data_IF_177472320085
#
_entry.id   IF_177472320085
#
_cell.length_a   1.000
_cell.length_b   1.000
_cell.length_c   1.000
_cell.angle_alpha   90.00
_cell.angle_beta   90.00
_cell.angle_gamma   90.00
#
_symmetry.space_group_name_H-M   'P 1'
#
loop_
_entity.id
_entity.type
_entity.pdbx_description
1 polymer ?
#
# COMPACT_ATOMS: atom_id res chain seq x y z
N UNK A 1 -17.88 -27.04 -1.96
CA UNK A 1 -17.18 -26.10 -1.20
C UNK A 1 -16.39 -24.83 -1.43
N UNK A 2 -16.67 -23.18 -1.40
CA UNK A 2 -16.05 -22.22 -1.84
C UNK A 2 -14.50 -22.28 -1.26
N UNK A 3 -13.44 -22.23 -2.07
CA UNK A 3 -12.26 -21.69 -1.93
C UNK A 3 -12.15 -20.71 -1.83
N UNK A 4 -11.73 -20.13 -0.56
CA UNK A 4 -11.29 -19.01 -0.34
C UNK A 4 -9.70 -18.62 0.15
N UNK A 5 -9.10 -18.03 -0.63
CA UNK A 5 -7.48 -17.57 -0.11
C UNK A 5 -7.61 -16.53 0.34
N UNK A 6 -7.11 -16.30 1.94
CA UNK A 6 -6.29 -15.65 2.49
C UNK A 6 -5.07 -14.08 1.84
N UNK A 7 -5.07 -12.94 1.84
CA UNK A 7 -3.88 -12.32 1.67
C UNK A 7 -3.74 -11.45 2.58
N UNK A 8 -2.90 -11.00 3.43
CA UNK A 8 -2.73 -10.19 4.48
C UNK A 8 -1.64 -9.01 3.66
N UNK A 9 -1.67 -7.83 3.64
CA UNK A 9 -0.59 -7.43 2.82
C UNK A 9 1.11 -6.48 3.65
N UNK A 10 2.02 -6.88 3.55
CA UNK A 10 2.95 -6.29 4.10
C UNK A 10 4.09 -5.45 3.88
N UNK A 11 4.86 -5.40 4.65
CA UNK A 11 5.71 -4.14 4.13
C UNK A 11 7.14 -5.35 4.12
N UNK A 12 7.46 -5.66 4.71
CA UNK A 12 8.81 -6.81 4.90
C UNK A 12 8.22 -7.62 3.81
N UNK A 13 7.39 -9.11 3.93
CA UNK A 13 7.06 -9.30 2.62
C UNK A 13 5.95 -9.13 1.96
N UNK A 14 5.44 -8.71 0.83
CA UNK A 14 4.49 -7.92 -0.15
C UNK A 14 3.16 -8.43 0.14
N UNK A 15 2.98 -9.82 0.30
CA UNK A 15 1.97 -10.41 0.57
C UNK A 15 2.42 -11.93 1.53
N UNK A 16 1.08 -12.08 2.39
CA UNK A 16 1.26 -13.90 3.01
C UNK A 16 0.07 -14.16 2.69
N UNK A 17 0.14 -15.91 2.32
CA UNK A 17 -1.35 -16.05 2.00
C UNK A 17 -1.49 -17.19 2.98
N UNK A 18 -2.85 -17.68 3.11
CA UNK A 18 -3.58 -18.59 4.13
C UNK A 18 -2.83 -19.33 3.89
N UNK A 19 -2.49 -19.88 2.89
CA UNK A 19 -1.84 -21.46 2.43
C UNK A 19 -0.41 -21.19 3.05
N UNK A 20 0.49 -20.22 4.00
CA UNK A 20 1.60 -19.62 4.32
C UNK A 20 2.75 -19.47 3.17
N UNK A 21 2.17 -19.14 1.45
CA UNK A 21 2.94 -18.72 0.72
C UNK A 21 3.26 -17.29 0.98
N UNK A 22 4.42 -17.40 0.77
CA UNK A 22 4.75 -15.78 1.03
C UNK A 22 5.74 -15.06 -0.37
N UNK A 23 5.48 -13.80 -0.53
CA UNK A 23 5.50 -13.08 -1.98
C UNK A 23 6.92 -12.12 -1.47
N UNK A 24 7.72 -12.12 -1.88
CA UNK A 24 8.73 -11.12 -1.13
C UNK A 24 8.41 -9.54 -1.64
N UNK A 25 8.91 -8.63 -1.03
CA UNK A 25 8.69 -7.01 -1.04
C UNK A 25 10.43 -6.56 -1.74
N UNK A 26 9.92 -6.43 -3.19
CA UNK A 26 12.05 -5.79 -3.59
C UNK A 26 12.15 -4.92 -3.07
N UNK A 27 11.36 -3.63 -2.77
CA UNK A 27 11.70 -2.40 -1.88
C UNK A 27 12.24 -1.60 -3.26
N UNK A 28 11.47 -1.00 -4.51
CA UNK A 28 11.84 -0.90 -5.87
C UNK A 28 12.64 0.68 -5.33
N UNK A 29 12.14 1.71 -4.62
CA UNK A 29 12.36 2.88 -4.16
C UNK A 29 13.23 3.47 -3.02
N UNK A 30 12.84 2.51 -1.78
CA UNK A 30 13.45 2.07 -0.86
C UNK A 30 14.96 1.30 -0.69
N UNK A 31 15.12 0.89 -2.05
CA UNK A 31 16.42 0.01 -2.28
C UNK A 31 17.67 1.08 -2.00
N UNK A 32 18.80 0.78 -1.31
CA UNK A 32 19.97 1.43 -0.93
C UNK A 32 20.93 1.71 -1.53
N UNK A 33 20.71 1.82 -3.10
CA UNK A 33 21.48 2.04 -4.19
C UNK A 33 20.13 3.23 -5.22
N UNK A 34 19.10 2.53 -5.28
CA UNK A 34 18.28 3.47 -6.11
C UNK A 34 18.65 5.11 -5.33
N UNK A 35 18.05 4.69 -3.42
CA UNK A 35 17.40 5.82 -2.69
C UNK A 35 19.34 6.82 -2.87
N UNK A 36 20.67 5.96 -2.92
CA UNK A 36 21.75 6.61 -2.95
C UNK A 36 21.99 7.88 -4.54
N UNK A 37 21.22 7.36 -5.55
CA UNK A 37 21.48 7.80 -6.67
C UNK A 37 20.41 8.49 -6.85
N UNK A 38 19.31 8.75 -6.61
CA UNK A 38 17.85 9.56 -6.54
C UNK A 38 18.69 11.04 -5.45
N UNK A 39 19.03 10.41 -4.53
CA UNK A 39 19.54 11.79 -3.67
C UNK A 39 20.47 12.59 -3.90
N UNK A 40 21.82 11.94 -4.49
CA UNK A 40 22.87 12.44 -5.29
C UNK A 40 22.03 12.83 -6.24
N UNK A 41 21.26 12.89 -7.53
CA UNK A 41 20.70 13.81 -8.53
C UNK A 41 20.06 14.95 -8.33
N UNK A 42 19.28 14.68 -7.07
CA UNK A 42 18.28 15.52 -6.76
C UNK A 42 19.01 16.61 -6.03
N UNK A 43 20.17 16.40 -4.99
CA UNK A 43 21.00 17.44 -5.43
C UNK A 43 21.58 18.27 -5.78
N UNK A 44 21.64 17.70 -7.19
CA UNK A 44 22.60 18.11 -7.96
C UNK A 44 22.18 19.28 -8.97
N UNK A 45 20.11 18.78 -9.10
CA UNK A 45 19.23 19.43 -9.55
C UNK A 45 18.74 21.06 -8.59
N UNK A 46 18.76 20.48 -7.54
CA UNK A 46 19.01 21.69 -6.73
C UNK A 46 20.22 22.91 -6.40
N UNK A 47 21.04 22.37 -6.83
CA UNK A 47 22.48 23.18 -6.52
C UNK A 47 22.59 23.81 -7.78
N UNK A 48 21.79 23.65 -8.99
CA UNK A 48 22.23 23.96 -10.56
C UNK A 48 20.69 25.24 -10.48
N UNK A 49 21.18 26.21 -11.48
CA UNK A 49 20.83 27.64 -12.36
C UNK A 49 19.20 27.21 -12.35
N UNK A 50 18.43 27.59 -11.93
CA UNK A 50 16.73 27.59 -12.09
C UNK A 50 16.85 28.00 -13.89
N UNK A 51 15.87 27.23 -14.51
CA UNK A 51 15.94 27.76 -15.79
C UNK A 51 17.27 27.28 -16.87
N UNK A 52 18.15 26.66 -16.28
CA UNK A 52 19.35 26.32 -17.13
C UNK A 52 19.06 25.40 -17.83
N UNK A 53 19.87 25.18 -19.09
CA UNK A 53 20.01 23.88 -20.02
C UNK A 53 20.22 22.16 -19.03
N UNK A 54 21.43 23.00 -18.40
CA UNK A 54 22.28 21.29 -17.17
C UNK A 54 20.99 21.23 -16.56
N UNK A 55 20.47 21.85 -15.63
CA UNK A 55 19.40 21.57 -14.44
C UNK A 55 18.10 20.56 -15.61
N UNK A 56 17.76 21.30 -16.89
CA UNK A 56 16.31 20.85 -17.74
C UNK A 56 16.96 19.03 -17.77
N UNK A 57 18.61 19.03 -17.97
CA UNK A 57 18.71 17.81 -18.01
C UNK A 57 18.96 16.80 -17.41
N UNK A 58 19.47 17.09 -16.25
CA UNK A 58 19.49 16.20 -14.54
C UNK A 58 18.31 15.85 -14.21
N UNK A 59 17.18 17.09 -14.23
CA UNK A 59 16.23 16.65 -13.88
C UNK A 59 15.38 15.89 -14.60
N UNK A 60 15.53 15.70 -16.19
CA UNK A 60 14.92 14.46 -17.01
C UNK A 60 15.42 13.16 -16.39
N UNK A 61 16.90 13.14 -16.25
CA UNK A 61 17.53 11.70 -15.77
C UNK A 61 16.93 11.35 -14.21
N UNK A 62 16.47 12.27 -13.33
CA UNK A 62 15.79 12.15 -12.27
C UNK A 62 13.82 11.53 -12.25
N UNK A 63 13.31 12.17 -13.29
CA UNK A 63 12.20 11.87 -13.81
C UNK A 63 11.87 10.30 -14.54
N UNK A 64 13.56 10.06 -15.67
CA UNK A 64 13.31 8.64 -15.84
C UNK A 64 13.86 7.52 -15.24
N UNK A 65 14.19 8.24 -13.98
CA UNK A 65 14.92 7.32 -12.76
C UNK A 65 13.81 6.84 -11.92
N UNK A 66 12.51 7.92 -11.64
CA UNK A 66 10.98 7.65 -10.92
C UNK A 66 10.31 7.24 -11.93
N UNK A 67 10.39 6.91 -13.18
CA UNK A 67 9.89 6.02 -14.37
C UNK A 67 10.20 5.15 -14.21
N UNK A 68 11.74 4.71 -14.71
CA UNK A 68 11.99 2.99 -14.36
C UNK A 68 11.71 2.32 -12.73
N UNK A 69 11.60 3.11 -11.79
CA UNK A 69 10.93 2.48 -10.56
C UNK A 69 9.49 2.30 -10.52
N UNK A 70 8.54 3.17 -11.35
CA UNK A 70 7.09 2.66 -11.17
C UNK A 70 7.09 1.59 -12.62
N UNK A 71 7.51 1.37 -13.79
CA UNK A 71 7.50 0.69 -14.71
C UNK A 71 7.91 -1.05 -14.04
N UNK A 72 8.81 -1.16 -13.38
CA UNK A 72 9.90 -2.32 -12.30
C UNK A 72 8.51 -2.62 -11.33
N UNK A 73 7.61 -1.58 -10.29
CA UNK A 73 7.09 -2.05 -9.79
C UNK A 73 5.71 -2.54 -10.44
N UNK A 74 5.09 -1.79 -11.17
CA UNK A 74 3.81 -2.44 -12.09
C UNK A 74 3.98 -3.56 -12.39
N UNK A 75 5.15 -4.33 -13.36
CA UNK A 75 5.21 -5.06 -13.73
C UNK A 75 5.43 -6.25 -12.92
N UNK A 76 6.28 -6.20 -11.48
CA UNK A 76 5.99 -6.99 -10.57
C UNK A 76 4.70 -7.11 -10.00
N UNK A 77 4.10 -6.27 -9.68
CA UNK A 77 2.96 -6.72 -9.19
C UNK A 77 1.70 -7.50 -10.04
N UNK A 78 2.10 -7.14 -11.15
CA UNK A 78 1.34 -7.75 -12.60
C UNK A 78 1.24 -9.47 -11.87
N UNK A 79 3.06 -9.45 -12.17
CA UNK A 79 3.50 -10.94 -11.79
C UNK A 79 3.00 -11.50 -10.52
N UNK A 80 2.85 -11.09 -9.62
CA UNK A 80 2.44 -10.58 -8.03
C UNK A 80 0.86 -11.22 -7.74
N UNK A 81 -0.17 -10.33 -9.23
CA UNK A 81 -1.60 -10.36 -9.36
C UNK A 81 -1.89 -11.72 -9.81
N UNK A 82 -1.24 -12.34 -10.83
CA UNK A 82 -0.99 -13.67 -11.38
C UNK A 82 -1.35 -14.81 -10.51
N UNK A 83 0.03 -14.58 -10.00
CA UNK A 83 0.22 -15.49 -8.76
C UNK A 83 -0.81 -15.73 -7.75
N UNK A 84 -1.37 -14.89 -7.46
CA UNK A 84 -2.77 -14.93 -6.63
C UNK A 84 -3.40 -15.75 -7.07
N UNK A 85 -4.24 -15.53 -8.43
CA UNK A 85 -5.34 -15.23 -8.93
C UNK A 85 -5.58 -16.19 -9.71
N UNK A 86 -4.52 -17.20 -10.54
CA UNK A 86 -4.05 -18.31 -11.25
C UNK A 86 -4.13 -19.56 -10.34
N UNK A 87 -4.55 -19.27 -8.90
CA UNK A 87 -4.58 -20.46 -7.98
C UNK A 87 -5.98 -21.19 -8.18
N UNK A 88 -6.33 -22.18 -7.84
CA UNK A 88 -6.91 -23.24 -7.71
C UNK A 88 -8.29 -22.46 -6.39
N UNK A 89 -8.69 -21.40 -6.92
CA UNK A 89 -9.65 -20.97 -5.91
C UNK A 89 -11.32 -20.35 -6.50
N UNK A 90 -11.81 -20.17 -5.66
CA UNK A 90 -13.35 -19.41 -6.38
C UNK A 90 -13.02 -17.81 -5.63
N UNK A 91 -12.61 -17.40 -4.62
CA UNK A 91 -12.42 -16.68 -3.96
C UNK A 91 -10.81 -16.08 -3.43
N UNK A 92 -10.58 -14.48 -3.58
CA UNK A 92 -9.69 -13.90 -2.76
C UNK A 92 -10.58 -12.92 -2.09
N UNK A 93 -9.72 -13.01 -0.38
CA UNK A 93 -10.29 -12.71 0.16
C UNK A 93 -9.26 -11.50 1.00
N UNK A 94 -9.11 -10.16 1.27
CA UNK A 94 -8.49 -9.37 1.08
C UNK A 94 -8.76 -8.35 2.25
N UNK A 95 -7.84 -7.38 3.20
CA UNK A 95 -8.22 -6.23 3.71
C UNK A 95 -9.04 -5.47 3.09
N UNK A 96 -10.27 -4.58 3.82
CA UNK A 96 -10.56 -3.21 3.42
C UNK A 96 -9.53 -2.37 3.86
N UNK A 97 -8.33 -1.79 3.42
CA UNK A 97 -7.23 -0.65 3.79
C UNK A 97 -7.48 0.45 3.24
N UNK A 98 -7.96 1.39 4.12
CA UNK A 98 -8.36 2.75 4.17
C UNK A 98 -6.44 3.65 3.90
N UNK A 99 -5.63 2.76 2.84
CA UNK A 99 -4.24 3.53 2.49
C UNK A 99 -4.12 5.17 2.49
N UNK A 100 -4.80 6.07 1.72
CA UNK A 100 -5.30 7.36 1.95
C UNK A 100 -5.03 7.18 3.46
N UNK A 101 -5.72 7.48 4.21
CA UNK A 101 -5.81 7.21 5.53
C UNK A 101 -4.27 7.19 6.89
N UNK A 102 -3.73 5.91 5.99
CA UNK A 102 -2.65 5.74 6.63
C UNK A 102 -1.52 6.23 6.01
N UNK A 103 -1.81 6.74 5.04
CA UNK A 103 -0.58 8.20 4.22
C UNK A 103 -0.57 9.21 4.81
N UNK A 104 -1.84 9.73 6.01
CA UNK A 104 -2.15 10.81 6.30
C UNK A 104 -0.65 11.43 7.38
N UNK A 105 -0.33 12.49 7.22
CA UNK A 105 0.55 13.06 7.94
C UNK A 105 0.43 13.21 9.69
N UNK A 106 1.05 13.11 10.48
CA UNK A 106 0.41 13.58 11.59
C UNK A 106 -0.03 14.59 12.34
N UNK A 107 -1.00 14.89 13.10
CA UNK A 107 -1.52 16.03 13.66
C UNK A 107 -0.24 17.19 13.94
N UNK A 108 -0.35 18.13 14.18
CA UNK A 108 0.74 19.53 14.72
C UNK A 108 0.29 19.13 16.05
N UNK A 109 1.33 19.02 16.95
CA UNK A 109 1.17 19.37 18.40
C UNK A 109 1.85 20.83 18.34
N UNK A 110 1.09 21.39 19.24
CA UNK A 110 1.74 22.62 19.88
C UNK A 110 1.63 22.81 21.32
N UNK A 111 2.55 23.27 22.23
CA UNK A 111 2.37 23.47 23.95
C UNK A 111 1.66 24.64 23.44
N UNK A 112 0.73 24.99 24.43
CA UNK A 112 -0.25 26.19 24.79
C UNK A 112 0.75 27.35 25.37
N UNK A 113 1.40 26.85 26.14
CA UNK A 113 2.21 28.12 26.82
C UNK A 113 2.36 28.98 25.98
N UNK A 114 3.60 28.27 24.88
CA UNK A 114 4.81 28.67 24.58
C UNK A 114 4.58 29.36 23.02
N UNK A 115 3.29 28.24 22.08
CA UNK A 115 3.34 28.22 20.95
C UNK A 115 4.26 27.87 19.95
N UNK A 116 5.21 26.64 21.17
CA UNK A 116 6.12 25.78 20.55
C UNK A 116 5.48 24.50 19.54
N UNK A 117 5.91 24.33 18.49
CA UNK A 117 6.03 22.77 18.36
C UNK A 117 6.64 21.61 18.68
N UNK A 118 5.73 21.06 19.38
CA UNK A 118 6.20 19.83 20.19
C UNK A 118 6.94 18.34 19.65
N UNK A 119 7.43 17.24 19.59
CA UNK A 119 7.74 16.02 18.77
C UNK A 119 5.88 15.38 18.53
N UNK A 120 5.40 14.95 17.49
CA UNK A 120 5.04 14.80 16.88
C UNK A 120 4.82 13.14 16.49
N UNK A 121 6.09 12.58 16.47
CA UNK A 121 5.86 11.12 15.59
C UNK A 121 5.83 11.56 14.10
N UNK A 122 6.20 12.46 14.01
CA UNK A 122 6.43 12.68 11.90
C UNK A 122 7.65 11.73 11.37
N UNK A 123 8.72 12.07 11.87
CA UNK A 123 9.89 11.57 11.39
C UNK A 123 9.93 9.89 10.98
N UNK A 124 9.22 9.15 12.33
CA UNK A 124 9.38 7.76 12.21
C UNK A 124 7.96 7.70 11.23
N UNK A 125 6.68 8.29 11.38
CA UNK A 125 5.58 8.04 10.39
C UNK A 125 5.92 8.52 8.66
N UNK A 126 6.92 8.78 8.77
CA UNK A 126 7.29 9.60 7.17
C UNK A 126 8.13 8.28 6.26
N UNK A 127 8.79 7.89 7.67
CA UNK A 127 9.39 6.32 7.44
C UNK A 127 8.62 5.18 6.86
N UNK A 128 7.42 4.98 7.32
CA UNK A 128 6.72 4.08 7.44
C UNK A 128 5.68 4.76 6.14
N UNK A 129 5.41 5.70 5.78
CA UNK A 129 4.33 6.21 4.74
C UNK A 129 5.38 5.73 3.34
N UNK A 130 6.51 6.12 3.26
CA UNK A 130 7.27 5.60 2.33
C UNK A 130 7.33 4.02 2.08
N UNK A 131 7.75 3.98 3.27
CA UNK A 131 7.28 2.22 2.91
C UNK A 131 6.56 1.54 2.49
N UNK A 132 5.00 2.42 2.69
CA UNK A 132 3.70 1.68 1.72
C UNK A 132 3.88 2.42 0.50
N UNK A 133 3.60 3.77 0.51
CA UNK A 133 3.83 4.09 -0.64
C UNK A 133 4.93 3.01 -1.55
N UNK A 134 5.60 2.29 -1.45
CA UNK A 134 6.66 1.96 -2.33
C UNK A 134 6.26 0.22 -2.25
N UNK A 135 5.68 -0.02 -1.61
CA UNK A 135 5.15 -1.43 -1.66
C UNK A 135 3.64 -1.72 -2.81
N UNK A 136 3.39 -0.06 -2.60
CA UNK A 136 1.89 0.25 -3.27
C UNK A 136 0.68 -0.89 -3.43
N UNK A 137 0.37 -0.97 -1.98
CA UNK A 137 -0.94 -2.20 -2.03
C UNK A 137 -2.15 -1.62 -2.89
N UNK A 138 -2.66 -0.56 -3.00
CA UNK A 138 -3.83 0.06 -3.98
C UNK A 138 -3.42 -0.26 -4.87
N UNK A 139 -2.57 -0.24 -6.07
CA UNK A 139 -1.67 -0.27 -7.22
C UNK A 139 -2.24 -2.06 -7.42
N UNK A 140 -1.54 -2.82 -6.40
CA UNK A 140 -1.13 -4.34 -6.36
C UNK A 140 -3.11 -4.60 -6.34
N UNK A 141 -3.53 -4.47 -5.37
CA UNK A 141 -5.08 -4.66 -4.92
C UNK A 141 -6.24 -4.73 -6.42
N UNK A 142 -6.10 -2.88 -7.02
CA UNK A 142 -6.74 -2.88 -8.42
C UNK A 142 -6.55 -4.20 -9.49
N UNK A 143 -4.79 -4.67 -9.46
CA UNK A 143 -4.52 -5.58 -10.58
C UNK A 143 -5.22 -6.74 -9.95
N UNK A 144 -5.19 -7.68 -8.53
CA UNK A 144 -5.90 -8.26 -8.50
C UNK A 144 -7.39 -8.45 -8.92
N UNK A 145 -8.22 -7.48 -8.19
CA UNK A 145 -9.49 -7.32 -8.77
C UNK A 145 -9.59 -7.63 -10.14
N UNK A 146 -9.32 -6.85 -11.00
CA UNK A 146 -8.90 -6.99 -12.22
C UNK A 146 -8.83 -8.26 -12.99
N UNK A 147 -7.95 -9.04 -12.20
CA UNK A 147 -7.80 -10.46 -13.13
C UNK A 147 -8.78 -11.31 -12.27
N UNK A 148 -9.04 -10.96 -11.02
CA UNK A 148 -9.88 -12.01 -10.67
C UNK A 148 -11.03 -11.57 -11.51
N UNK A 149 -11.78 -10.62 -11.45
CA UNK A 149 -13.22 -10.40 -12.25
C UNK A 149 -12.79 -10.68 -13.49
N UNK A 150 -11.84 -10.73 -14.48
CA UNK A 150 -11.53 -11.75 -15.83
C UNK A 150 -11.53 -13.20 -16.03
N UNK A 151 -11.19 -13.84 -14.76
CA UNK A 151 -11.41 -15.24 -14.33
C UNK A 151 -12.65 -15.44 -13.74
N UNK A 152 -13.49 -14.95 -13.60
CA UNK A 152 -14.93 -15.29 -12.60
C UNK A 152 -14.57 -15.05 -11.34
N UNK A 153 -13.86 -14.98 -10.47
CA UNK A 153 -13.51 -14.90 -9.06
C UNK A 153 -13.77 -13.87 -8.67
N UNK A 154 -14.23 -14.02 -6.95
CA UNK A 154 -14.67 -13.11 -6.33
C UNK A 154 -13.77 -12.46 -5.56
N UNK A 155 -13.59 -11.41 -5.27
CA UNK A 155 -12.80 -10.42 -4.52
C UNK A 155 -13.54 -10.19 -2.84
N UNK A 156 -13.43 -10.42 -2.04
CA UNK A 156 -14.10 -9.93 -0.45
C UNK A 156 -13.17 -9.55 -0.02
N UNK A 157 -13.58 -8.32 0.46
CA UNK A 157 -13.00 -7.31 1.32
C UNK A 157 -13.71 -7.35 2.43
N UNK A 158 -12.59 -7.82 3.50
CA UNK A 158 -13.08 -7.90 5.39
C UNK A 158 -12.31 -6.63 6.06
N UNK A 159 -12.94 -6.33 7.26
CA UNK A 159 -12.77 -5.49 8.09
C UNK A 159 -11.14 -5.68 8.69
N UNK A 160 -10.34 -4.89 8.30
CA UNK A 160 -9.29 -5.26 9.10
C UNK A 160 -8.75 -5.05 10.56
N UNK A 161 -9.77 -4.47 11.42
CA UNK A 161 -9.76 -4.70 12.83
C UNK A 161 -9.24 -5.72 13.37
N UNK A 162 -8.05 -5.94 14.17
CA UNK A 162 -7.98 -6.82 14.94
C UNK A 162 -7.59 -7.82 14.56
N UNK A 163 -7.27 -8.14 12.76
CA UNK A 163 -6.85 -9.31 12.16
C UNK A 163 -5.88 -9.72 12.48
N UNK A 164 -4.74 -9.03 13.01
CA UNK A 164 -3.29 -9.59 13.59
C UNK A 164 -3.05 -9.89 14.75
N UNK A 165 -4.52 -9.90 15.68
CA UNK A 165 -4.41 -9.81 17.10
C UNK A 165 -5.36 -10.87 17.71
N UNK A 166 -6.32 -11.18 17.05
CA UNK A 166 -7.56 -12.22 17.41
C UNK A 166 -7.22 -13.53 17.35
N UNK A 167 -6.85 -14.27 18.36
CA UNK A 167 -6.51 -15.82 18.16
C UNK A 167 -7.44 -16.61 17.40
N UNK A 168 -7.07 -17.39 16.46
CA UNK A 168 -8.12 -18.26 15.46
C UNK A 168 -8.42 -19.03 16.87
N UNK A 169 -8.15 -20.02 17.83
CA UNK A 169 -8.46 -21.10 18.44
C UNK A 169 -10.01 -20.46 19.37
N UNK A 170 -9.22 -19.42 20.51
CA UNK A 170 -10.10 -19.05 21.12
C UNK A 170 -11.17 -17.74 21.03
N UNK A 171 -10.74 -16.83 20.11
CA UNK A 171 -11.38 -15.78 20.02
C UNK A 171 -10.90 -14.33 20.81
N UNK A 172 -10.22 -14.48 21.60
CA UNK A 172 -9.55 -13.73 22.25
C UNK A 172 -8.57 -12.73 21.67
N UNK A 173 -8.72 -11.57 21.55
CA UNK A 173 -7.85 -10.26 20.93
C UNK A 173 -7.54 -9.82 22.39
N UNK A 174 -6.18 -9.49 21.92
CA UNK A 174 -5.03 -8.78 22.50
C UNK A 174 -4.20 -8.30 22.23
N UNK A 175 -3.62 -7.47 22.20
CA UNK A 175 -2.03 -6.97 21.88
C UNK A 175 -0.96 -7.58 21.73
N UNK A 176 -0.73 -8.06 23.25
CA UNK A 176 0.46 -8.80 23.37
C UNK A 176 0.57 -10.28 22.60
N UNK A 177 -0.96 -10.61 22.07
CA UNK A 177 -0.61 -12.14 21.13
C UNK A 177 0.23 -11.60 20.20
N UNK A 178 0.49 -10.61 20.08
CA UNK A 178 1.47 -10.79 18.68
C UNK A 178 3.10 -9.76 19.47
N UNK A 179 3.94 -10.73 18.89
CA UNK A 179 5.40 -9.99 19.39
C UNK A 179 6.20 -10.41 18.05
N UNK A 180 6.13 -9.15 17.03
CA UNK A 180 6.89 -9.12 16.16
C UNK A 180 6.60 -10.04 15.10
N UNK A 181 6.72 -11.03 14.30
CA UNK A 181 6.70 -12.49 13.50
C UNK A 181 6.28 -13.44 14.56
N UNK A 182 6.16 -13.29 16.08
CA UNK A 182 5.44 -14.28 16.55
C UNK A 182 3.90 -14.10 16.83
N UNK A 183 3.19 -14.98 16.95
CA UNK A 183 1.98 -14.95 17.74
C UNK A 183 1.65 -15.87 18.37
N UNK A 184 1.32 -15.67 19.49
CA UNK A 184 0.79 -16.37 21.01
C UNK A 184 0.05 -16.07 21.57
N UNK A 185 -0.99 -16.62 21.91
CA UNK A 185 -2.16 -16.07 22.68
C UNK A 185 -1.99 -16.14 24.16
N UNK A 186 -2.21 -15.17 24.69
CA UNK A 186 -2.12 -15.04 26.34
C UNK A 186 -3.12 -15.62 27.33
N UNK A 187 -4.70 -16.32 26.52
CA UNK A 187 -5.48 -17.13 27.24
C UNK A 187 -5.42 -18.35 26.61
N UNK A 188 -5.45 -18.69 26.04
CA UNK A 188 -5.26 -20.55 24.96
C UNK A 188 -3.83 -20.88 24.89
N UNK A 189 -2.89 -19.69 25.03
CA UNK A 189 -1.50 -20.50 24.27
C UNK A 189 -0.97 -20.89 23.14
N UNK A 190 -2.01 -20.82 22.53
CA UNK A 190 -1.87 -20.97 21.00
C UNK A 190 -0.99 -20.52 20.11
N UNK A 191 0.05 -20.62 19.37
CA UNK A 191 0.93 -20.24 18.63
C UNK A 191 0.97 -20.53 17.07
N UNK A 192 1.33 -19.49 16.04
CA UNK A 192 1.69 -19.51 15.00
C UNK A 192 2.89 -18.22 14.30
N UNK A 193 2.85 -18.63 13.41
CA UNK A 193 3.35 -17.04 12.41
C UNK A 193 1.84 -15.85 12.16
N UNK A 194 2.61 -14.79 13.10
CA UNK A 194 1.90 -13.85 13.01
C UNK A 194 0.97 -13.11 11.58
N UNK A 195 1.83 -13.28 10.52
CA UNK A 195 1.78 -12.64 9.41
C UNK A 195 0.73 -13.92 8.49
N UNK A 196 1.12 -15.29 9.18
CA UNK A 196 0.12 -16.47 8.04
C UNK A 196 -1.07 -16.32 8.86
N UNK A 197 -0.82 -16.37 9.94
CA UNK A 197 -2.47 -16.46 10.85
C UNK A 197 -3.05 -15.18 10.51
N UNK A 198 -2.46 -14.00 10.21
CA UNK A 198 -3.12 -12.84 10.15
C UNK A 198 -4.23 -13.26 8.75
N UNK A 199 -3.51 -13.96 7.68
CA UNK A 199 -3.67 -13.88 6.26
C UNK A 199 -5.14 -15.57 6.62
N UNK A 200 -5.07 -16.10 7.14
CA UNK A 200 -5.97 -17.04 7.66
C UNK A 200 -7.35 -16.15 8.23
N UNK A 201 -7.03 -15.51 8.86
CA UNK A 201 -8.04 -14.90 10.00
C UNK A 201 -8.86 -14.30 8.88
N UNK A 202 -7.88 -13.21 7.75
CA UNK A 202 -8.79 -12.34 6.63
C UNK A 202 -9.86 -13.64 5.95
N UNK A 203 -9.05 -14.85 5.42
CA UNK A 203 -9.89 -16.36 5.04
C UNK A 203 -11.13 -16.22 5.80
N UNK A 204 -10.60 -16.41 7.23
CA UNK A 204 -12.07 -17.23 8.21
C UNK A 204 -13.16 -15.85 7.66
N UNK A 205 -13.06 -14.89 8.28
CA UNK A 205 -13.62 -13.81 7.95
C UNK A 205 -14.62 -13.94 6.47
N UNK A 206 -13.72 -14.40 5.36
CA UNK A 206 -14.36 -13.75 4.08
C UNK A 206 -15.46 -15.37 4.12
N UNK A 207 -15.25 -16.04 4.63
CA UNK A 207 -15.83 -17.33 4.66
C UNK A 207 -17.14 -17.35 5.53
N UNK A 208 -17.32 -16.57 6.93
CA UNK A 208 -17.95 -16.23 7.01
C UNK A 208 -19.33 -15.17 6.28
N UNK A 209 -18.47 -14.64 5.98
CA UNK A 209 -19.17 -13.82 4.67
C UNK A 209 -20.42 -14.23 3.57
N UNK A 210 -19.48 -15.23 3.22
CA UNK A 210 -19.54 -16.29 2.06
C UNK A 210 -20.95 -17.00 2.80
N UNK A 211 -20.91 -17.39 4.12
CA UNK A 211 -22.06 -18.24 4.33
C UNK A 211 -23.25 -17.81 5.27
N UNK A 212 -23.03 -16.08 5.28
CA UNK A 212 -24.72 -15.76 5.64
C UNK A 212 -24.32 -15.25 7.57
N UNK A 213 -23.23 -15.57 8.17
CA UNK A 213 -22.67 -16.04 9.60
C UNK A 213 -22.64 -14.17 9.97
N UNK A 214 -22.17 -13.26 9.06
CA UNK A 214 -21.69 -12.11 9.69
C UNK A 214 -22.38 -10.79 9.75
N UNK A 215 -22.55 -10.75 11.30
CA UNK A 215 -23.73 -9.57 11.08
C UNK A 215 -23.42 -7.61 10.11
N UNK A 216 -22.24 -7.84 9.51
CA UNK A 216 -22.31 -6.82 8.84
C UNK A 216 -21.62 -7.31 7.10
N UNK A 217 -22.25 -6.96 5.87
CA UNK A 217 -21.68 -7.34 4.83
C UNK A 217 -20.79 -6.97 4.86
N UNK A 218 -19.74 -7.28 4.62
CA UNK A 218 -18.56 -7.08 3.70
C UNK A 218 -18.57 -6.47 1.87
N UNK A 219 -18.22 -5.69 1.36
CA UNK A 219 -18.35 -5.24 -0.25
C UNK A 219 -17.54 -6.20 -1.12
N UNK A 220 -18.68 -6.87 -1.58
CA UNK A 220 -18.38 -8.03 -1.85
C UNK A 220 -18.15 -7.48 -3.80
N UNK A 221 -17.01 -7.44 -4.16
CA UNK A 221 -16.70 -7.07 -5.96
C UNK A 221 -17.15 -7.81 -6.90
N UNK A 222 -18.41 -8.07 -7.60
CA UNK A 222 -18.40 -8.97 -8.84
C UNK A 222 -18.29 -8.01 -9.86
N UNK A 223 -18.42 -6.87 -10.01
CA UNK A 223 -18.28 -6.08 -11.21
C UNK A 223 -16.85 -5.70 -11.85
N UNK A 224 -16.98 -6.70 -12.96
CA UNK A 224 -15.48 -6.58 -13.74
C UNK A 224 -15.67 -4.98 -14.19
N UNK A 225 -16.88 -4.40 -14.62
CA UNK A 225 -17.35 -2.98 -15.33
C UNK A 225 -16.75 -2.01 -14.89
N UNK A 226 -16.01 -1.81 -13.52
CA UNK A 226 -15.79 -0.90 -12.90
C UNK A 226 -14.33 -0.88 -12.76
N UNK A 227 -13.93 -1.64 -12.93
CA UNK A 227 -11.93 -1.87 -12.41
C UNK A 227 -11.31 -1.50 -14.17
N UNK A 228 -11.54 -0.68 -14.48
CA UNK A 228 -10.58 -0.52 -16.03
C UNK A 228 -9.18 0.14 -15.03
N UNK A 229 -8.39 -0.50 -15.36
CA UNK A 229 -6.80 0.41 -14.79
C UNK A 229 -6.77 1.32 -15.37
N UNK A 230 -6.49 2.12 -14.56
CA UNK A 230 -6.13 3.74 -15.02
C UNK A 230 -5.54 4.03 -16.26
N UNK A 231 -5.97 4.19 -17.01
CA UNK A 231 -5.12 4.27 -18.46
C UNK A 231 -4.28 5.71 -17.92
N UNK A 232 -2.79 5.29 -18.15
CA UNK A 232 -1.68 6.28 -18.18
C UNK A 232 -2.06 7.50 -17.68
N UNK A 233 -2.08 8.23 -16.33
CA UNK A 233 -1.75 9.40 -16.12
C UNK A 233 -0.92 10.35 -17.15
N UNK A 234 -1.87 11.25 -17.90
CA UNK A 234 -0.77 12.04 -18.83
C UNK A 234 0.53 12.44 -17.75
N UNK A 235 1.46 12.31 -18.22
CA UNK A 235 2.29 13.50 -17.76
C UNK A 235 1.54 15.04 -17.69
N UNK A 236 0.96 15.42 -16.78
CA UNK A 236 0.85 16.98 -16.88
C UNK A 236 1.97 17.46 -17.77
N UNK A 237 1.32 18.04 -18.63
CA UNK A 237 2.46 19.37 -19.45
C UNK A 237 2.14 20.31 -18.39
N UNK A 238 3.27 20.91 -17.85
CA UNK A 238 4.06 22.26 -17.44
C UNK A 238 3.28 22.89 -17.92
N UNK A 239 2.16 23.57 -17.43
CA UNK A 239 1.49 24.96 -17.92
C UNK A 239 2.17 25.92 -17.94
N UNK A 240 2.70 27.11 -18.50
CA UNK A 240 3.75 28.10 -18.80
C UNK A 240 2.92 28.97 -17.79
N UNK A 241 3.01 30.05 -16.72
CA UNK A 241 2.66 30.26 -16.81
C UNK A 241 2.53 31.84 -17.65
N UNK A 242 1.85 32.55 -17.84
CA UNK A 242 1.26 33.15 -18.47
C UNK A 242 1.78 35.00 -18.14
N UNK A 243 2.76 35.74 -18.74
CA UNK A 243 2.89 37.26 -18.92
C UNK A 243 1.56 37.41 -18.27
N UNK A 244 1.48 38.33 -17.08
CA UNK A 244 0.27 38.87 -16.43
C UNK A 244 1.24 40.59 -17.11
N UNK A 245 0.72 40.93 -17.94
CA UNK A 245 1.05 42.71 -18.20
C UNK A 245 0.65 43.46 -16.97
N UNK A 246 1.70 44.28 -16.52
CA UNK A 246 1.75 45.21 -15.94
C UNK A 246 1.57 46.50 -16.51
N UNK A 247 0.46 46.74 -16.73
CA UNK A 247 -0.25 48.26 -17.42
C UNK A 247 0.58 49.12 -16.25
N UNK A 248 1.25 50.19 -16.18
CA UNK A 248 1.80 51.14 -16.06
C UNK A 248 0.73 52.26 -16.26
N UNK A 249 -0.02 52.85 -15.09
CA UNK A 249 -0.44 53.97 -15.30
C UNK A 249 0.06 55.49 -14.87
N UNK A 250 0.95 55.70 -15.29
CA UNK A 250 1.33 57.28 -15.00
C UNK A 250 0.07 58.63 -15.42
N UNK A 251 -0.20 59.05 -14.38
CA UNK A 251 -0.74 60.36 -14.05
C UNK A 251 -1.24 60.82 -12.58
#
# INVERSE_FOLDING_TARGET
MVKVIGCDLGITKLVHLSDGYQIENPKFSTNKKVKRTLKIRQRRVSRQVKGSKNRKKTAKKVGLLHQKISNRRQAYQWKVAHKIVERNIDAIALEDLHISGMLRRCRVKIEEKTGRFLKNGQSRKKGLNRSISDAGWGELILKIEYLAAKQGKVVIKVNPKHSSQECRNCGHIDKSNRDGEKFICVECGYHEHADIGAAKTIRDRALKMVRGDSAKPGTMYLDAQKVSPRSKSKCGEFGNPSHRDIKTEMS
#
